data_IF_615980226849
#
_entry.id   IF_615980226849
#
_cell.length_a   1.000
_cell.length_b   1.000
_cell.length_c   1.000
_cell.angle_alpha   90.00
_cell.angle_beta   90.00
_cell.angle_gamma   90.00
#
_symmetry.space_group_name_H-M   'P 1'
#
loop_
_entity.id
_entity.type
_entity.pdbx_description
1 polymer ?
#
# COMPACT_ATOMS: atom_id res chain seq x y z
N UNK A 1 -19.94 -2.37 -23.38
CA UNK A 1 -18.66 -3.42 -22.35
C UNK A 1 -17.72 -2.36 -21.66
N UNK A 2 -17.94 -3.18 -20.80
CA UNK A 2 -17.70 -2.40 -19.37
C UNK A 2 -15.78 -2.63 -19.59
N UNK A 3 -14.49 -1.72 -20.04
CA UNK A 3 -13.38 -2.72 -20.61
C UNK A 3 -12.47 -2.13 -18.97
N UNK A 4 -13.66 -2.12 -17.18
CA UNK A 4 -12.56 -1.92 -16.56
C UNK A 4 -12.84 -2.79 -15.49
N UNK A 5 -12.95 -3.63 -15.36
CA UNK A 5 -13.97 -4.50 -14.24
C UNK A 5 -12.52 -4.43 -13.44
N UNK A 6 -12.92 -4.04 -12.19
CA UNK A 6 -11.85 -4.12 -11.03
C UNK A 6 -11.25 -5.11 -10.71
N UNK A 7 -10.48 -5.67 -10.54
CA UNK A 7 -9.47 -7.28 -9.71
C UNK A 7 -10.85 -6.58 -8.35
N UNK A 8 -11.32 -8.66 -8.63
CA UNK A 8 -12.20 -9.31 -7.43
C UNK A 8 -10.88 -9.54 -6.21
N UNK A 9 -11.50 -9.53 -4.53
CA UNK A 9 -10.86 -10.29 -3.96
C UNK A 9 -10.24 -11.93 -4.30
N UNK A 10 -10.66 -12.32 -4.92
CA UNK A 10 -10.72 -14.03 -5.50
C UNK A 10 -9.64 -13.82 -6.38
N UNK A 11 -9.94 -13.08 -7.20
CA UNK A 11 -8.85 -12.61 -8.16
C UNK A 11 -7.31 -12.25 -8.01
N UNK A 12 -7.69 -11.63 -6.79
CA UNK A 12 -6.34 -11.68 -5.97
C UNK A 12 -5.69 -12.60 -5.14
N UNK A 13 -6.36 -14.00 -4.72
CA UNK A 13 -6.08 -14.85 -4.14
C UNK A 13 -5.74 -15.40 -5.04
N UNK A 14 -5.94 -15.87 -6.72
CA UNK A 14 -5.31 -16.62 -7.27
C UNK A 14 -4.12 -15.57 -8.06
N UNK A 15 -4.03 -14.68 -8.47
CA UNK A 15 -2.74 -13.86 -8.05
C UNK A 15 -1.37 -15.06 -7.21
N UNK A 16 -1.53 -14.77 -5.83
CA UNK A 16 -0.74 -14.92 -5.17
C UNK A 16 -0.77 -16.34 -5.00
N UNK A 17 -1.45 -17.50 -5.12
CA UNK A 17 -1.27 -18.95 -5.73
C UNK A 17 -0.66 -19.24 -6.66
N UNK A 18 -0.75 -18.07 -7.58
CA UNK A 18 0.52 -19.03 -9.43
C UNK A 18 1.37 -18.24 -8.81
N UNK A 19 1.31 -17.06 -8.26
CA UNK A 19 2.89 -16.41 -7.94
C UNK A 19 3.53 -17.58 -7.04
N UNK A 20 2.82 -18.48 -6.12
CA UNK A 20 3.84 -19.25 -5.32
C UNK A 20 4.43 -20.33 -6.50
N UNK A 21 3.42 -20.85 -7.45
CA UNK A 21 3.71 -21.63 -8.20
C UNK A 21 5.14 -21.19 -9.32
N UNK A 22 5.39 -20.00 -9.23
CA UNK A 22 6.00 -19.44 -10.58
C UNK A 22 5.66 -19.26 -11.59
N UNK A 23 4.24 -18.95 -11.87
CA UNK A 23 3.60 -18.71 -13.22
C UNK A 23 3.92 -17.41 -13.70
N UNK A 24 3.93 -17.36 -15.08
CA UNK A 24 4.60 -15.99 -15.61
C UNK A 24 3.29 -15.17 -15.67
N UNK A 25 3.32 -13.47 -15.70
CA UNK A 25 2.24 -12.71 -15.76
C UNK A 25 1.47 -13.29 -16.74
N UNK A 26 1.89 -13.75 -17.89
CA UNK A 26 0.99 -14.66 -19.10
C UNK A 26 0.31 -15.47 -18.77
N UNK A 27 0.90 -16.46 -18.30
CA UNK A 27 0.08 -17.63 -17.49
C UNK A 27 -1.32 -16.99 -16.86
N UNK A 28 -0.76 -16.11 -15.85
CA UNK A 28 -1.64 -15.25 -14.61
C UNK A 28 -2.74 -15.02 -15.15
N UNK A 29 -2.50 -14.18 -16.13
CA UNK A 29 -3.72 -13.09 -16.86
C UNK A 29 -4.30 -13.83 -17.73
N UNK A 30 -4.41 -14.94 -18.75
CA UNK A 30 -4.41 -15.43 -19.04
C UNK A 30 -5.62 -16.53 -18.44
N UNK A 31 -5.33 -16.99 -17.45
CA UNK A 31 -6.47 -17.92 -16.54
C UNK A 31 -7.17 -17.05 -15.46
N UNK A 32 -7.08 -15.62 -15.21
CA UNK A 32 -8.03 -14.93 -14.82
C UNK A 32 -8.87 -13.85 -15.75
N UNK A 33 -8.26 -14.33 -17.31
CA UNK A 33 -9.51 -13.32 -18.32
C UNK A 33 -8.89 -11.73 -18.60
N UNK A 34 -7.62 -11.56 -17.46
CA UNK A 34 -7.22 -10.60 -17.71
C UNK A 34 -6.22 -10.25 -18.69
N UNK A 35 -5.48 -8.44 -18.68
CA UNK A 35 -4.63 -8.54 -19.32
C UNK A 35 -3.25 -8.77 -18.84
N UNK A 36 -1.95 -8.74 -19.51
CA UNK A 36 -0.49 -9.07 -18.35
C UNK A 36 -0.38 -7.78 -17.84
N UNK A 37 -0.73 -6.38 -18.52
CA UNK A 37 -0.48 -5.21 -18.14
C UNK A 37 -1.11 -5.02 -16.85
N UNK A 38 -2.20 -5.52 -16.80
CA UNK A 38 -3.68 -5.29 -15.15
C UNK A 38 -2.73 -6.12 -14.36
N UNK A 39 -2.14 -7.47 -14.80
CA UNK A 39 -1.47 -8.47 -13.58
C UNK A 39 -0.69 -7.85 -13.05
N UNK A 40 0.33 -7.18 -14.19
CA UNK A 40 1.75 -6.67 -13.82
C UNK A 40 1.97 -5.64 -13.13
N UNK A 41 0.70 -4.69 -13.11
CA UNK A 41 0.10 -3.10 -12.23
C UNK A 41 -0.35 -3.23 -11.06
N UNK A 42 -1.08 -4.84 -10.85
CA UNK A 42 -1.54 -4.96 -9.66
C UNK A 42 -0.47 -5.63 -8.66
N UNK A 43 0.73 -6.51 -9.18
CA UNK A 43 1.87 -6.73 -8.11
C UNK A 43 2.81 -5.68 -7.61
N UNK A 44 3.08 -4.95 -8.63
CA UNK A 44 4.04 -3.77 -8.60
C UNK A 44 3.92 -2.90 -7.90
N UNK A 45 2.02 -2.72 -7.93
CA UNK A 45 1.70 -1.31 -6.77
C UNK A 45 1.01 -1.92 -5.03
N UNK A 46 0.89 -3.70 -5.03
CA UNK A 46 0.38 -4.13 -3.74
C UNK A 46 1.76 -4.98 -3.46
N UNK A 47 3.06 -4.76 -3.29
CA UNK A 47 4.32 -5.04 -3.29
C UNK A 47 4.97 -5.09 -1.82
N UNK A 48 4.77 -5.27 -1.12
CA UNK A 48 4.93 -5.75 0.38
C UNK A 48 6.71 -5.95 0.31
N UNK A 49 7.63 -5.20 1.83
CA UNK A 49 8.79 -5.33 1.59
C UNK A 49 9.24 -6.05 2.90
N UNK A 50 9.77 -7.15 3.10
CA UNK A 50 9.62 -7.55 4.52
C UNK A 50 11.58 -7.87 4.43
N UNK A 51 12.29 -7.29 5.75
CA UNK A 51 13.60 -7.31 6.32
C UNK A 51 13.47 -8.76 7.22
N UNK A 52 13.46 -9.74 6.32
CA UNK A 52 13.66 -11.38 7.02
C UNK A 52 14.57 -11.91 6.02
N UNK A 53 15.06 -13.04 7.07
CA UNK A 53 15.81 -14.00 6.62
C UNK A 53 15.09 -15.19 5.79
N UNK A 54 15.47 -16.51 5.54
CA UNK A 54 14.91 -17.85 5.62
C UNK A 54 14.61 -18.15 7.03
N UNK A 55 13.87 -19.35 7.10
CA UNK A 55 13.63 -19.94 8.20
C UNK A 55 14.94 -20.24 8.85
N UNK A 56 15.65 -19.99 9.92
CA UNK A 56 16.84 -20.40 10.94
C UNK A 56 17.87 -19.20 10.17
N UNK A 57 17.87 -18.40 9.31
CA UNK A 57 18.72 -17.70 8.82
C UNK A 57 18.41 -15.99 9.26
N UNK A 58 19.63 -15.13 9.58
CA UNK A 58 19.51 -13.78 10.23
C UNK A 58 18.59 -12.93 8.40
N UNK A 59 18.30 -12.34 8.75
CA UNK A 59 17.92 -11.01 7.85
C UNK A 59 19.54 -10.56 7.72
N UNK A 60 20.26 -10.87 6.73
CA UNK A 60 21.45 -9.90 5.85
C UNK A 60 21.10 -9.27 5.12
N UNK A 61 21.73 -8.28 4.44
CA UNK A 61 20.96 -7.98 2.48
C UNK A 61 22.57 -7.15 2.35
N UNK A 62 23.93 -7.72 3.05
CA UNK A 62 25.10 -7.06 2.80
C UNK A 62 25.74 -7.87 1.46
N UNK A 63 26.41 -6.80 0.54
CA UNK A 63 27.17 -8.09 -0.29
C UNK A 63 28.38 -8.97 0.19
N UNK A 64 28.61 -8.28 1.38
CA UNK A 64 29.98 -8.99 1.88
C UNK A 64 29.82 -10.04 2.80
N UNK A 65 28.12 -10.06 3.51
CA UNK A 65 27.64 -11.27 3.97
C UNK A 65 28.33 -12.86 4.06
N UNK A 66 28.63 -13.28 2.75
CA UNK A 66 29.14 -14.69 2.81
C UNK A 66 30.62 -14.50 3.35
N UNK A 67 31.50 -13.75 3.26
CA UNK A 67 32.96 -13.03 3.78
C UNK A 67 33.16 -12.47 4.45
N UNK A 68 32.68 -11.95 5.32
CA UNK A 68 32.70 -11.06 6.38
C UNK A 68 33.20 -11.19 7.51
N UNK A 69 34.42 -11.17 8.18
CA UNK A 69 34.86 -11.55 9.36
C UNK A 69 34.58 -10.68 10.51
N UNK A 70 33.97 -9.75 10.48
CA UNK A 70 34.18 -8.96 11.63
C UNK A 70 32.54 -9.50 12.67
N UNK A 71 33.33 -8.92 13.75
CA UNK A 71 31.99 -9.57 15.24
C UNK A 71 32.23 -8.43 15.89
N UNK A 72 31.30 -9.06 17.20
CA UNK A 72 31.21 -7.85 18.30
C UNK A 72 30.89 -6.85 17.68
N UNK A 73 30.10 -6.28 16.66
CA UNK A 73 29.87 -4.86 16.52
C UNK A 73 28.61 -4.46 16.90
N UNK A 74 27.01 -4.76 17.39
CA UNK A 74 26.31 -4.61 17.76
C UNK A 74 26.15 -5.28 19.51
N UNK A 75 25.00 -4.58 20.42
CA UNK A 75 25.23 -5.36 21.58
C UNK A 75 25.07 -6.67 22.03
N UNK A 76 23.85 -7.36 21.02
CA UNK A 76 23.75 -8.62 21.00
C UNK A 76 24.69 -9.24 20.51
N UNK A 77 25.77 -8.76 19.76
CA UNK A 77 26.89 -9.40 19.55
C UNK A 77 27.70 -9.86 20.59
N UNK A 78 28.09 -8.83 21.59
CA UNK A 78 28.52 -8.54 22.59
C UNK A 78 28.52 -9.96 23.57
N UNK A 79 27.43 -10.28 23.98
CA UNK A 79 26.95 -10.95 24.76
C UNK A 79 27.84 -12.71 24.67
N UNK A 80 28.27 -12.58 26.05
CA UNK A 80 28.92 -13.88 26.10
C UNK A 80 28.50 -15.37 25.68
N UNK A 81 27.17 -15.46 25.48
CA UNK A 81 26.52 -16.52 25.00
C UNK A 81 26.39 -16.22 23.50
N UNK A 82 26.49 -15.38 22.75
CA UNK A 82 25.77 -15.00 21.36
C UNK A 82 27.05 -14.15 20.70
N UNK A 83 28.63 -14.65 20.79
CA UNK A 83 29.53 -14.07 20.29
C UNK A 83 29.02 -14.69 18.92
N UNK A 84 28.82 -13.48 17.94
CA UNK A 84 28.14 -13.81 16.58
C UNK A 84 28.98 -12.98 15.71
N UNK A 85 29.47 -13.22 14.60
CA UNK A 85 29.89 -12.62 13.21
C UNK A 85 28.82 -11.98 12.57
N UNK A 86 29.61 -11.01 11.94
CA UNK A 86 28.21 -9.93 11.20
C UNK A 86 27.30 -10.89 10.60
N UNK A 87 28.08 -12.06 9.47
CA UNK A 87 27.13 -12.30 9.01
C UNK A 87 26.09 -13.30 9.38
N UNK A 88 25.90 -13.35 10.76
CA UNK A 88 24.95 -14.22 11.83
C UNK A 88 24.15 -13.26 12.06
N UNK A 89 24.44 -12.09 12.31
CA UNK A 89 23.30 -11.21 12.90
C UNK A 89 22.70 -10.38 12.26
N UNK A 90 21.17 -10.27 12.44
CA UNK A 90 20.36 -9.33 11.94
C UNK A 90 20.39 -7.75 12.05
N UNK A 91 21.24 -7.72 13.25
CA UNK A 91 21.66 -6.17 13.72
C UNK A 91 22.61 -5.94 12.92
N UNK A 92 23.71 -6.56 12.77
CA UNK A 92 24.57 -5.78 12.57
C UNK A 92 24.78 -4.99 11.01
N UNK A 93 24.18 -4.78 10.01
CA UNK A 93 24.14 -4.31 9.13
C UNK A 93 23.61 -2.58 9.06
N UNK A 94 23.32 -1.70 10.03
CA UNK A 94 23.22 -1.00 10.77
C UNK A 94 24.67 -0.62 11.55
N UNK A 95 25.13 -1.26 11.83
CA UNK A 95 26.37 -0.59 12.52
C UNK A 95 27.76 -1.02 12.07
N UNK A 96 27.98 -1.83 11.05
CA UNK A 96 28.72 -2.63 10.81
C UNK A 96 29.65 -1.40 9.75
N UNK A 97 30.72 -1.08 9.66
CA UNK A 97 31.36 0.08 9.00
C UNK A 97 32.05 -0.45 7.54
N UNK A 98 32.13 -1.96 7.21
CA UNK A 98 31.92 -2.31 6.19
C UNK A 98 31.00 -3.00 5.47
N UNK A 99 29.64 -2.15 5.98
CA UNK A 99 28.14 -2.70 5.24
C UNK A 99 28.12 -1.59 3.72
N UNK A 100 28.10 -3.16 2.91
CA UNK A 100 27.56 -2.74 1.56
C UNK A 100 26.32 -2.81 1.12
N UNK A 101 25.01 -2.25 0.96
CA UNK A 101 23.67 -2.57 0.32
C UNK A 101 23.64 -3.36 -0.74
N UNK A 102 23.30 -4.86 -0.69
CA UNK A 102 22.91 -5.73 -1.98
C UNK A 102 21.59 -5.90 -1.89
N UNK A 103 21.01 -6.13 -3.53
CA UNK A 103 19.61 -6.18 -4.05
C UNK A 103 19.46 -7.41 -4.62
N UNK A 104 18.41 -7.72 -4.53
CA UNK A 104 18.13 -9.37 -5.22
C UNK A 104 18.37 -8.57 -7.12
N UNK A 105 18.81 -9.65 -7.62
CA UNK A 105 18.76 -9.42 -9.26
C UNK A 105 17.59 -10.27 -9.44
N UNK A 106 17.35 -11.23 -8.82
CA UNK A 106 16.20 -11.59 -9.65
C UNK A 106 14.75 -10.80 -9.15
N UNK A 107 14.92 -9.90 -8.29
CA UNK A 107 13.43 -8.88 -8.72
C UNK A 107 13.71 -8.07 -9.27
N UNK A 108 14.92 -7.80 -10.19
CA UNK A 108 14.74 -6.60 -11.65
C UNK A 108 14.17 -7.78 -12.77
N UNK A 109 13.30 -8.80 -12.63
CA UNK A 109 13.25 -9.59 -13.84
C UNK A 109 11.52 -9.80 -13.08
N UNK A 110 10.32 -10.29 -14.39
CA UNK A 110 9.08 -10.38 -13.74
C UNK A 110 9.05 -11.94 -12.84
N UNK A 111 8.81 -12.08 -11.96
CA UNK A 111 7.46 -11.03 -11.13
C UNK A 111 7.54 -10.04 -10.50
N UNK A 112 8.79 -9.68 -10.27
CA UNK A 112 9.31 -8.92 -9.23
C UNK A 112 8.96 -9.55 -7.73
N UNK A 113 8.53 -10.18 -7.27
CA UNK A 113 8.36 -10.67 -5.88
C UNK A 113 9.06 -12.07 -5.44
N UNK A 114 8.87 -12.61 -4.57
CA UNK A 114 9.75 -14.01 -3.72
C UNK A 114 9.04 -14.86 -3.70
N UNK A 115 7.63 -14.45 -4.11
CA UNK A 115 6.15 -15.26 -3.94
C UNK A 115 6.93 -17.35 -3.86
N UNK A 116 7.45 -17.63 -5.45
CA UNK A 116 8.07 -18.23 -5.95
C UNK A 116 9.42 -18.63 -5.61
N UNK A 117 10.16 -18.06 -5.05
CA UNK A 117 11.31 -17.90 -4.99
C UNK A 117 12.37 -19.02 -4.91
N UNK A 118 12.77 -19.74 -4.70
CA UNK A 118 12.75 -21.44 -4.79
C UNK A 118 14.20 -21.10 -3.69
N UNK A 119 14.99 -20.09 -3.40
CA UNK A 119 16.11 -19.99 -2.22
C UNK A 119 15.36 -19.20 -1.39
N UNK A 120 13.74 -18.53 -1.61
CA UNK A 120 13.28 -17.82 -0.80
C UNK A 120 13.33 -18.88 1.30
N UNK A 121 12.60 -19.77 1.11
CA UNK A 121 12.50 -20.55 2.78
C UNK A 121 13.94 -21.54 2.70
N UNK A 122 14.72 -21.49 1.96
CA UNK A 122 15.98 -22.63 2.19
C UNK A 122 17.38 -22.10 2.90
N UNK A 123 18.29 -20.34 1.78
CA UNK A 123 18.53 -20.18 2.16
C UNK A 123 19.36 -18.29 1.93
N UNK A 124 18.06 -17.90 1.41
CA UNK A 124 17.95 -16.32 1.60
C UNK A 124 17.72 -15.27 2.52
N UNK A 125 18.95 -14.74 2.69
CA UNK A 125 19.21 -13.62 3.74
C UNK A 125 18.67 -12.11 3.54
N UNK A 126 18.38 -12.23 2.16
CA UNK A 126 18.18 -10.39 1.73
C UNK A 126 16.76 -10.31 2.18
N UNK A 127 16.86 -8.83 1.46
CA UNK A 127 14.81 -8.33 1.55
C UNK A 127 14.07 -8.80 0.40
N UNK A 128 12.91 -9.31 1.31
CA UNK A 128 12.05 -10.37 0.30
C UNK A 128 10.69 -9.33 0.12
N UNK A 129 10.39 -9.09 -1.08
CA UNK A 129 8.97 -8.71 -1.65
C UNK A 129 8.53 -9.84 -2.15
N UNK A 130 6.92 -9.46 -1.33
CA UNK A 130 5.87 -10.48 -1.31
C UNK A 130 4.53 -9.73 -2.03
N UNK A 131 4.05 -10.25 -2.63
CA UNK A 131 2.40 -9.83 -2.86
C UNK A 131 1.55 -10.43 -2.46
N UNK A 132 0.70 -10.00 -1.36
CA UNK A 132 -0.27 -10.41 -0.47
C UNK A 132 -1.77 -10.31 -0.59
N UNK A 133 -2.62 -10.68 -0.90
CA UNK A 133 -3.79 -10.94 -1.49
C UNK A 133 -4.65 -9.31 -0.25
N UNK A 134 -4.76 -10.15 0.53
CA UNK A 134 -5.37 -9.37 1.90
C UNK A 134 -5.04 -7.61 2.23
N UNK A 135 -3.61 -7.81 2.34
CA UNK A 135 -3.26 -6.22 2.11
C UNK A 135 -3.49 -5.51 0.91
N UNK A 136 -3.49 -6.53 -0.41
CA UNK A 136 -3.24 -5.78 -1.37
C UNK A 136 -4.78 -5.08 -2.23
N UNK A 137 -5.95 -6.17 -1.37
CA UNK A 137 -7.14 -5.54 -0.95
C UNK A 137 -8.00 -4.45 -0.62
N UNK A 138 -7.35 -4.42 1.22
CA UNK A 138 -7.09 -3.78 1.62
C UNK A 138 -6.46 -2.08 1.06
N UNK A 139 -5.56 -1.66 0.58
CA UNK A 139 -4.60 -0.77 0.16
C UNK A 139 -5.92 -0.47 -1.47
N UNK A 140 -6.55 -1.41 -2.16
CA UNK A 140 -7.87 -0.89 -2.90
C UNK A 140 -8.30 -0.13 -2.50
N UNK A 141 -9.24 -1.17 -1.20
CA UNK A 141 -10.35 -0.53 -0.26
C UNK A 141 -10.42 1.18 0.22
N UNK A 142 -8.97 1.75 0.62
CA UNK A 142 -8.59 2.50 1.15
C UNK A 142 -8.18 3.68 -0.10
N UNK A 143 -7.86 2.68 -1.09
CA UNK A 143 -7.88 4.07 -2.11
C UNK A 143 -9.27 4.07 -2.99
N UNK A 144 -9.99 3.43 -3.23
CA UNK A 144 -11.06 3.74 -3.45
C UNK A 144 -11.97 4.90 -2.75
N UNK A 145 -12.22 4.36 -1.28
CA UNK A 145 -12.57 5.15 -0.16
C UNK A 145 -12.23 6.23 -0.31
N UNK A 146 -10.60 6.42 -0.79
CA UNK A 146 -10.37 8.00 -0.38
C UNK A 146 -10.65 8.85 -1.97
N UNK A 147 -10.33 7.96 -3.03
CA UNK A 147 -10.90 8.67 -4.12
C UNK A 147 -12.61 9.01 -4.29
N UNK A 148 -13.33 8.46 -3.26
CA UNK A 148 -14.71 8.96 -3.18
C UNK A 148 -14.81 9.61 -2.31
N UNK A 149 -14.37 9.92 -0.92
CA UNK A 149 -13.95 10.66 0.40
C UNK A 149 -13.73 12.28 0.08
N UNK A 150 -13.06 12.67 -0.87
CA UNK A 150 -12.63 13.45 -1.24
C UNK A 150 -13.71 15.13 -1.98
N UNK A 151 -13.59 15.89 -1.00
CA UNK A 151 -14.59 17.07 -1.35
C UNK A 151 -13.49 17.81 -2.94
N UNK A 152 -14.27 17.22 -4.04
CA UNK A 152 -13.68 18.36 -5.16
C UNK A 152 -13.99 19.20 -5.33
N UNK A 153 -14.42 20.09 -4.48
CA UNK A 153 -14.40 21.88 -4.19
C UNK A 153 -12.82 22.06 -3.27
N UNK A 154 -12.68 23.09 -3.72
CA UNK A 154 -11.70 24.15 -3.32
C UNK A 154 -11.71 24.31 -1.90
N UNK A 155 -10.92 24.76 -1.45
CA UNK A 155 -11.44 26.23 -0.32
C UNK A 155 -12.00 27.24 -0.29
N UNK A 156 -11.50 28.36 -1.29
CA UNK A 156 -12.80 28.86 -1.73
C UNK A 156 -14.06 28.69 -1.84
N UNK A 157 -14.05 27.52 -2.71
CA UNK A 157 -15.55 27.16 -3.29
C UNK A 157 -16.35 26.86 -1.75
N UNK A 158 -15.60 25.81 -0.57
CA UNK A 158 -16.37 25.88 0.62
C UNK A 158 -16.75 26.84 1.28
N UNK A 159 -15.87 28.01 1.04
CA UNK A 159 -16.29 29.05 1.98
C UNK A 159 -17.39 30.38 1.17
N UNK A 160 -17.43 29.81 0.17
CA UNK A 160 -18.27 30.75 -0.66
C UNK A 160 -19.51 30.09 -0.38
N UNK A 161 -19.90 28.86 -0.65
CA UNK A 161 -20.89 27.56 0.18
C UNK A 161 -21.43 28.03 1.42
N UNK A 162 -20.37 28.04 2.27
CA UNK A 162 -20.42 28.15 3.42
C UNK A 162 -21.33 29.42 4.46
N UNK A 163 -20.53 30.73 2.89
CA UNK A 163 -21.05 32.69 3.42
C UNK A 163 -22.93 32.30 2.73
N UNK A 164 -23.26 31.22 1.98
CA UNK A 164 -24.81 31.25 1.55
C UNK A 164 -25.40 30.82 2.23
N UNK A 165 -25.23 29.17 2.71
CA UNK A 165 -25.65 28.09 3.13
C UNK A 165 -25.71 27.95 4.76
N UNK A 166 -24.90 28.72 5.49
CA UNK A 166 -25.35 29.07 7.09
C UNK A 166 -25.58 29.80 7.61
N UNK A 167 -25.93 30.85 6.95
CA UNK A 167 -26.66 32.18 7.13
C UNK A 167 -28.17 31.43 7.24
N UNK A 168 -28.71 30.89 5.96
CA UNK A 168 -30.11 30.20 6.14
C UNK A 168 -30.32 29.20 6.75
N UNK A 169 -29.80 28.62 7.14
CA UNK A 169 -29.30 27.26 8.10
C UNK A 169 -29.55 27.89 9.16
N UNK A 170 -28.85 28.90 9.95
CA UNK A 170 -29.54 29.44 11.07
C UNK A 170 -30.96 30.34 11.57
N UNK A 171 -31.10 30.45 9.91
CA UNK A 171 -33.03 31.10 10.29
C UNK A 171 -34.05 30.36 10.13
N UNK A 172 -33.40 29.03 10.13
CA UNK A 172 -34.26 27.64 10.39
C UNK A 172 -35.02 27.36 8.86
N UNK A 173 -33.98 27.60 7.83
CA UNK A 173 -34.53 27.05 6.44
C UNK A 173 -34.27 25.47 6.59
N UNK A 174 -34.30 24.47 5.95
CA UNK A 174 -33.96 23.64 5.80
C UNK A 174 -33.37 23.37 4.66
N UNK A 175 -32.25 22.63 5.06
CA UNK A 175 -30.92 22.44 3.57
C UNK A 175 -31.41 21.64 1.97
N UNK A 176 -32.71 21.09 1.98
CA UNK A 176 -33.48 20.80 0.99
C UNK A 176 -34.33 22.10 0.73
N UNK A 177 -34.69 23.03 1.08
CA UNK A 177 -35.51 24.26 0.69
C UNK A 177 -34.31 25.38 -0.04
N UNK A 178 -32.98 25.25 0.85
CA UNK A 178 -32.12 26.55 0.77
C UNK A 178 -31.84 25.94 -0.73
N UNK A 179 -31.01 24.45 -1.38
CA UNK A 179 -30.89 23.62 -3.15
C UNK A 179 -31.85 24.19 -3.55
N UNK A 180 -33.35 23.80 -3.18
CA UNK A 180 -34.37 23.95 -4.28
C UNK A 180 -34.16 25.56 -4.96
N UNK A 181 -34.38 26.54 -3.50
CA UNK A 181 -34.23 27.59 -4.05
C UNK A 181 -33.24 28.68 -4.97
N UNK A 182 -31.83 27.98 -4.11
CA UNK A 182 -30.67 28.78 -4.63
C UNK A 182 -29.33 27.92 -5.49
N UNK A 183 -30.59 26.99 -6.81
CA UNK A 183 -29.66 25.95 -7.44
C UNK A 183 -28.38 26.97 -8.51
N UNK A 184 -28.84 28.32 -8.58
CA UNK A 184 -27.40 28.60 -9.38
C UNK A 184 -26.15 29.23 -8.78
N UNK A 185 -26.69 29.18 -7.31
CA UNK A 185 -25.40 29.44 -6.42
C UNK A 185 -25.16 28.29 -5.83
N UNK A 186 -25.71 27.35 -5.36
CA UNK A 186 -25.06 25.97 -4.83
C UNK A 186 -24.31 24.91 -5.83
N UNK A 187 -24.80 25.15 -6.84
CA UNK A 187 -24.35 24.59 -8.01
C UNK A 187 -23.70 22.88 -7.58
N UNK A 188 -23.93 22.24 -6.08
CA UNK A 188 -23.50 21.25 -5.85
C UNK A 188 -24.83 20.35 -5.65
N UNK A 189 -24.62 18.88 -5.27
CA UNK A 189 -25.83 18.08 -4.97
C UNK A 189 -26.02 18.32 -3.52
N UNK A 190 -27.32 18.16 -3.02
CA UNK A 190 -27.74 18.03 -1.55
C UNK A 190 -27.13 17.25 -0.79
N UNK A 191 -26.94 16.15 -1.27
CA UNK A 191 -25.71 15.26 -0.86
C UNK A 191 -24.11 15.39 -0.31
N UNK A 192 -24.06 16.16 -1.48
CA UNK A 192 -22.74 16.56 -0.57
C UNK A 192 -22.86 17.95 -0.42
N UNK A 193 -23.91 18.63 0.20
CA UNK A 193 -23.97 19.52 1.08
C UNK A 193 -24.49 18.86 2.29
N UNK A 194 -25.07 18.02 2.72
CA UNK A 194 -24.93 17.55 3.66
C UNK A 194 -23.78 16.92 4.44
N UNK A 195 -23.00 16.33 3.44
CA UNK A 195 -21.67 15.83 3.55
C UNK A 195 -20.47 16.88 3.97
N UNK A 196 -20.50 18.35 3.64
CA UNK A 196 -19.62 19.35 4.19
C UNK A 196 -20.13 19.75 5.28
N UNK A 197 -21.52 20.12 6.07
CA UNK A 197 -22.20 19.92 7.03
C UNK A 197 -21.57 18.81 8.32
N UNK A 198 -21.55 17.71 7.82
CA UNK A 198 -21.41 16.42 8.76
C UNK A 198 -19.53 16.49 8.80
N UNK A 199 -19.00 17.10 8.07
CA UNK A 199 -17.34 17.56 8.26
C UNK A 199 -16.90 18.84 8.80
N UNK A 200 -18.01 19.25 9.76
CA UNK A 200 -17.75 20.89 10.23
C UNK A 200 -17.35 21.60 9.34
N UNK A 201 -17.38 21.83 7.71
CA UNK A 201 -16.79 22.54 6.84
C UNK A 201 -17.89 24.30 7.05
N UNK A 202 -18.91 24.03 7.37
CA UNK A 202 -20.10 24.84 7.61
C UNK A 202 -20.35 25.24 9.16
N UNK A 203 -20.34 26.57 8.77
CA UNK A 203 -20.05 27.31 10.60
C UNK A 203 -21.75 27.18 11.23
N UNK A 204 -22.56 26.38 10.53
CA UNK A 204 -23.77 26.40 11.09
C UNK A 204 -24.15 24.65 10.90
N UNK A 205 -24.52 24.35 11.45
CA UNK A 205 -25.14 22.57 12.09
C UNK A 205 -26.53 22.11 11.69
N UNK A 206 -26.98 21.50 11.05
CA UNK A 206 -27.97 20.72 10.97
C UNK A 206 -28.60 20.34 12.49
N UNK A 207 -29.76 20.95 13.39
CA UNK A 207 -30.15 20.25 14.35
C UNK A 207 -31.09 19.27 14.45
#
# INVERSE_FOLDING_TARGET
MNKNKHLLSDERIRIEELLKEGRSFKAIANELGKSPTTVSREIRSHTITKNVGSPGCPYNNCKHRFSCTSSFLCKECGFRRFRSHCNQCKLCNSVCSRYVPDSCRLLGKPPYVCNGCPKRNRSCTLQKHLYDPVSAQKQYEEKLSEARSGISLTEDDIAHLNGIVSPLLKKKQSLHHICVNHPDSVMVSESTMYRLIDYGLFDAKTH
#
